data_IF_604526911950
#
_entry.id   IF_604526911950
#
_cell.length_a   1.000
_cell.length_b   1.000
_cell.length_c   1.000
_cell.angle_alpha   90.00
_cell.angle_beta   90.00
_cell.angle_gamma   90.00
#
_symmetry.space_group_name_H-M   'P 1'
#
loop_
_entity.id
_entity.type
_entity.pdbx_description
1 polymer ?
#
# COMPACT_ATOMS: atom_id res chain seq x y z
N UNK A 1 -12.79 -13.89 5.92
CA UNK A 1 -11.99 -12.57 5.52
C UNK A 1 -12.72 -11.63 6.18
N UNK A 2 -12.34 -10.71 6.87
CA UNK A 2 -12.57 -9.50 7.90
C UNK A 2 -11.28 -8.95 8.13
N UNK A 3 -10.35 -8.41 7.46
CA UNK A 3 -9.74 -7.14 8.46
C UNK A 3 -8.81 -6.41 7.56
N UNK A 4 -8.44 -6.66 6.28
CA UNK A 4 -8.03 -6.22 5.27
C UNK A 4 -8.64 -5.05 4.13
N UNK A 5 -9.66 -4.99 4.25
CA UNK A 5 -10.54 -4.28 3.39
C UNK A 5 -9.83 -2.48 2.87
N UNK A 6 -9.42 -1.98 3.96
CA UNK A 6 -9.23 -0.97 4.01
C UNK A 6 -7.87 -0.47 3.60
N UNK A 7 -6.80 -1.69 4.34
CA UNK A 7 -5.68 -1.72 3.26
C UNK A 7 -5.40 -2.39 1.72
N UNK A 8 -6.38 -3.58 1.52
CA UNK A 8 -6.31 -3.85 -0.02
C UNK A 8 -6.76 -2.73 -1.24
N UNK A 9 -8.07 -1.57 -0.53
CA UNK A 9 -8.54 -0.96 -1.09
C UNK A 9 -7.38 0.29 -1.34
N UNK A 10 -6.39 0.97 0.12
CA UNK A 10 -5.45 2.22 -0.37
C UNK A 10 -4.79 1.23 -1.36
N UNK A 11 -4.07 -0.17 -1.09
CA UNK A 11 -3.03 -0.34 -2.34
C UNK A 11 -3.25 -0.24 -3.55
N UNK A 12 -4.36 -0.80 -4.06
CA UNK A 12 -5.06 -0.76 -5.22
C UNK A 12 -5.16 0.48 -5.74
N UNK A 13 -5.66 1.90 -4.76
CA UNK A 13 -6.06 3.13 -5.30
C UNK A 13 -4.44 3.58 -5.65
N UNK A 14 -3.17 3.25 -4.84
CA UNK A 14 -1.83 4.00 -4.57
C UNK A 14 -0.87 3.27 -6.03
N UNK A 15 -1.07 1.83 -6.43
CA UNK A 15 -0.61 1.20 -7.46
C UNK A 15 -1.35 1.23 -8.65
N UNK A 16 -2.52 1.37 -8.61
CA UNK A 16 -2.92 0.74 -9.50
C UNK A 16 -3.00 -0.72 -10.21
N UNK A 17 -4.17 -1.62 -11.13
CA UNK A 17 -3.95 -2.44 -12.16
C UNK A 17 -3.44 -2.70 -13.06
N UNK A 18 -2.11 -3.24 -13.78
CA UNK A 18 -1.98 -2.82 -15.12
C UNK A 18 -1.47 -4.80 -15.36
N UNK A 19 -2.55 -5.00 -16.40
CA UNK A 19 -2.01 -6.91 -16.47
C UNK A 19 -1.30 -7.20 -17.70
N UNK A 20 -0.38 -6.05 -18.16
CA UNK A 20 0.64 -6.20 -19.00
C UNK A 20 2.14 -5.67 -18.30
N UNK A 21 2.56 -6.18 -18.21
CA UNK A 21 4.38 -5.77 -17.84
C UNK A 21 4.53 -4.33 -18.15
N UNK A 22 5.14 -3.58 -17.17
CA UNK A 22 5.21 -1.91 -17.61
C UNK A 22 6.64 -1.82 -16.77
N UNK A 23 7.65 -1.18 -17.06
CA UNK A 23 8.65 0.16 -15.87
C UNK A 23 7.82 0.39 -15.14
N UNK A 24 8.62 0.74 -13.88
CA UNK A 24 7.78 1.84 -13.04
C UNK A 24 8.91 2.75 -13.07
N UNK A 25 8.23 3.77 -11.73
CA UNK A 25 9.23 4.53 -11.80
C UNK A 25 10.64 4.46 -11.53
N UNK A 26 11.44 3.24 -11.09
CA UNK A 26 12.50 3.33 -11.07
C UNK A 26 13.42 2.35 -11.85
N UNK A 27 12.34 2.39 -13.60
CA UNK A 27 12.88 1.50 -14.58
C UNK A 27 13.12 -0.48 -13.95
N UNK A 28 11.90 -0.85 -12.90
CA UNK A 28 12.12 -1.84 -12.45
C UNK A 28 10.55 -2.45 -13.47
N UNK A 29 11.07 -3.80 -14.26
CA UNK A 29 9.93 -4.53 -14.51
C UNK A 29 8.74 -4.87 -13.61
N UNK A 30 7.46 -4.30 -13.85
CA UNK A 30 6.49 -4.36 -12.86
C UNK A 30 5.05 -5.11 -13.84
N UNK A 31 4.02 -5.88 -12.82
CA UNK A 31 2.80 -6.37 -13.49
C UNK A 31 1.69 -6.14 -12.22
N UNK A 32 0.85 -6.68 -12.93
CA UNK A 32 -0.49 -6.56 -11.79
C UNK A 32 -0.85 -5.24 -10.75
N UNK A 33 -1.15 -5.58 -9.76
CA UNK A 33 -0.80 -4.38 -8.52
C UNK A 33 0.57 -4.15 -8.01
N UNK A 34 1.09 -3.64 -8.49
CA UNK A 34 2.60 -3.13 -7.85
C UNK A 34 3.86 -4.87 -7.58
N UNK A 35 3.19 -5.64 -8.60
CA UNK A 35 4.10 -6.99 -8.31
C UNK A 35 5.63 -6.54 -9.28
N UNK A 36 6.57 -7.23 -8.47
CA UNK A 36 7.78 -6.69 -8.76
C UNK A 36 8.42 -8.02 -9.93
N UNK A 37 8.70 -8.28 -10.93
CA UNK A 37 9.00 -9.19 -11.89
C UNK A 37 10.91 -9.38 -11.88
N UNK A 38 11.45 -8.30 -11.68
CA UNK A 38 12.84 -8.58 -11.56
C UNK A 38 14.03 -9.15 -10.19
N UNK A 39 12.57 -9.06 -8.81
CA UNK A 39 12.87 -9.98 -7.85
C UNK A 39 12.87 -11.51 -7.75
N UNK A 40 13.00 -12.01 -7.54
CA UNK A 40 13.24 -13.50 -7.55
C UNK A 40 11.93 -13.90 -6.79
N UNK A 41 11.30 -14.66 -7.41
CA UNK A 41 9.60 -15.22 -7.29
C UNK A 41 9.78 -16.36 -6.78
N UNK A 42 8.94 -16.38 -5.89
CA UNK A 42 8.50 -17.43 -4.89
C UNK A 42 7.81 -18.76 -6.24
N UNK A 43 7.92 -20.23 -5.61
CA UNK A 43 7.17 -21.13 -6.64
C UNK A 43 5.60 -20.73 -6.65
N UNK A 44 4.78 -20.19 -5.57
CA UNK A 44 3.31 -19.92 -5.97
C UNK A 44 3.35 -18.74 -6.63
N UNK A 45 4.37 -17.63 -6.51
CA UNK A 45 4.15 -16.69 -7.55
C UNK A 45 4.37 -16.98 -8.91
N UNK A 46 5.46 -18.12 -9.23
CA UNK A 46 5.76 -18.62 -10.25
C UNK A 46 4.53 -19.53 -10.95
N UNK A 47 3.84 -19.77 -10.04
CA UNK A 47 2.45 -20.34 -10.56
C UNK A 47 1.29 -19.69 -11.15
N UNK A 48 1.34 -18.78 -10.79
CA UNK A 48 0.58 -17.36 -10.67
C UNK A 48 0.40 -16.76 -11.80
N UNK A 49 1.87 -16.64 -12.18
CA UNK A 49 2.70 -16.14 -13.44
C UNK A 49 2.64 -16.91 -14.90
N UNK A 50 2.51 -18.32 -14.32
CA UNK A 50 2.62 -19.41 -15.72
C UNK A 50 3.43 -19.41 -16.57
N UNK A 51 5.24 -18.47 -16.23
CA UNK A 51 6.11 -18.58 -17.07
C UNK A 51 6.58 -19.79 -17.66
N UNK A 52 6.22 -20.01 -18.57
CA UNK A 52 7.14 -20.72 -19.35
C UNK A 52 8.51 -20.67 -19.08
N UNK A 53 9.48 -21.95 -19.37
CA UNK A 53 11.24 -21.44 -18.86
C UNK A 53 11.51 -20.99 -19.65
N UNK A 54 11.55 -20.55 -21.27
CA UNK A 54 11.58 -19.66 -22.41
C UNK A 54 11.41 -17.45 -22.37
N UNK A 55 11.24 -17.39 -20.94
CA UNK A 55 10.55 -16.33 -21.44
C UNK A 55 11.90 -15.12 -20.98
N UNK A 56 12.21 -14.81 -22.59
CA UNK A 56 13.60 -14.27 -22.46
C UNK A 56 13.34 -12.28 -22.20
N UNK A 57 12.04 -11.33 -22.13
CA UNK A 57 11.69 -10.44 -22.15
C UNK A 57 10.72 -10.56 -21.57
N UNK A 58 10.59 -9.29 -20.57
CA UNK A 58 8.80 -8.97 -20.13
C UNK A 58 8.41 -8.55 -21.13
N UNK A 59 8.48 -7.31 -21.81
CA UNK A 59 7.87 -7.03 -22.96
C UNK A 59 7.38 -7.17 -23.52
N UNK A 60 5.56 -7.23 -23.36
CA UNK A 60 4.62 -7.79 -23.73
C UNK A 60 3.92 -8.71 -22.88
N UNK A 61 4.83 -8.88 -21.90
CA UNK A 61 3.81 -10.16 -20.59
C UNK A 61 2.89 -9.63 -20.10
N UNK A 62 1.62 -10.89 -20.22
CA UNK A 62 0.65 -10.33 -19.84
C UNK A 62 -0.08 -11.36 -18.71
N UNK A 63 -1.09 -11.03 -17.53
CA UNK A 63 -1.44 -11.54 -16.82
C UNK A 63 -3.12 -11.59 -17.17
N UNK A 64 -3.82 -12.56 -16.45
CA UNK A 64 -5.22 -12.16 -16.26
C UNK A 64 -5.37 -11.29 -15.23
N UNK A 65 -6.79 -10.53 -14.84
CA UNK A 65 -7.13 -9.76 -13.56
C UNK A 65 -7.21 -10.83 -12.56
N UNK A 66 -7.78 -12.19 -12.56
CA UNK A 66 -7.49 -12.77 -11.74
C UNK A 66 -6.44 -13.17 -11.14
N UNK A 67 -5.19 -13.64 -12.05
CA UNK A 67 -3.86 -13.45 -11.68
C UNK A 67 -3.21 -12.33 -10.88
N UNK A 68 -3.35 -11.34 -11.12
CA UNK A 68 -3.19 -9.97 -10.44
C UNK A 68 -3.47 -10.20 -9.41
N UNK A 69 -4.81 -10.13 -9.14
CA UNK A 69 -5.47 -10.29 -7.81
C UNK A 69 -4.66 -11.51 -6.67
N UNK A 70 -4.58 -12.43 -7.50
CA UNK A 70 -3.93 -13.46 -6.87
C UNK A 70 -2.45 -13.48 -6.42
N UNK A 71 -1.28 -12.66 -7.06
CA UNK A 71 -0.44 -12.27 -6.92
C UNK A 71 -0.33 -10.91 -5.49
N UNK A 72 -1.37 -9.93 -6.14
CA UNK A 72 -1.55 -9.50 -5.19
C UNK A 72 -1.93 -9.75 -3.18
N UNK A 73 -2.65 -10.71 -3.43
CA UNK A 73 -2.89 -11.68 -2.28
C UNK A 73 -1.30 -12.13 -1.25
N UNK A 74 -0.64 -12.88 -2.20
CA UNK A 74 0.63 -13.16 -1.93
C UNK A 74 1.53 -11.72 -1.52
N UNK A 75 1.98 -10.71 -2.10
CA UNK A 75 2.12 -10.02 -2.05
C UNK A 75 2.11 -8.87 -0.73
N UNK A 76 1.07 -8.59 -0.14
CA UNK A 76 0.35 -7.79 0.87
C UNK A 76 0.44 -8.81 2.15
N UNK A 77 0.12 -10.67 1.74
CA UNK A 77 0.85 -11.11 3.40
C UNK A 77 2.49 -11.31 3.52
N UNK A 78 3.10 -11.07 2.18
CA UNK A 78 4.30 -11.05 2.40
C UNK A 78 5.16 -9.68 3.54
N UNK A 79 4.17 -8.73 2.31
CA UNK A 79 4.55 -7.21 3.37
C UNK A 79 4.15 -7.08 4.97
N UNK A 80 2.95 -7.69 4.82
CA UNK A 80 2.54 -7.89 6.39
C UNK A 80 3.62 -8.92 7.17
N UNK A 81 4.09 -9.78 6.96
CA UNK A 81 4.99 -10.59 7.55
C UNK A 81 6.61 -9.66 7.52
N UNK A 82 6.76 -8.86 6.32
CA UNK A 82 7.96 -8.24 6.32
C UNK A 82 8.35 -7.34 7.72
N UNK A 83 7.04 -6.86 8.61
CA UNK A 83 7.10 -6.39 9.60
C UNK A 83 7.91 -6.34 10.60
N UNK A 84 7.72 -7.80 11.04
CA UNK A 84 8.32 -8.77 12.24
C UNK A 84 10.12 -8.32 12.67
N UNK A 85 10.64 -8.28 11.44
CA UNK A 85 12.26 -7.89 11.66
C UNK A 85 12.05 -6.08 12.22
N UNK A 86 11.19 -5.29 12.09
CA UNK A 86 10.90 -4.23 12.87
C UNK A 86 10.35 -4.04 13.86
N UNK A 87 9.09 -4.50 13.80
CA UNK A 87 8.27 -4.72 15.06
C UNK A 87 7.86 -6.14 15.74
N UNK A 88 7.50 -5.70 16.63
CA UNK A 88 7.07 -6.99 17.43
C UNK A 88 5.54 -7.08 17.69
N UNK A 89 4.85 -8.28 18.01
CA UNK A 89 3.56 -8.11 18.06
C UNK A 89 2.95 -7.20 19.21
N UNK A 90 3.44 -6.94 19.92
CA UNK A 90 3.04 -6.06 20.88
C UNK A 90 3.28 -4.68 20.28
N UNK A 91 4.34 -4.32 19.58
CA UNK A 91 4.76 -3.06 19.01
C UNK A 91 3.31 -2.63 17.71
N UNK A 92 2.48 -4.12 17.25
CA UNK A 92 1.31 -3.73 16.11
C UNK A 92 0.50 -3.97 16.67
N UNK A 93 0.03 -4.33 17.79
CA UNK A 93 -0.92 -3.91 18.96
C UNK A 93 -1.42 -2.99 19.04
N UNK A 94 -0.64 -1.90 19.22
CA UNK A 94 -0.54 -0.33 19.24
C UNK A 94 -1.46 0.28 17.87
N UNK A 95 -0.99 -0.40 16.86
CA UNK A 95 -1.56 0.49 15.80
C UNK A 95 -2.97 0.05 15.16
N UNK A 96 -3.95 1.21 15.71
CA UNK A 96 -5.09 1.15 14.74
C UNK A 96 -5.12 0.80 13.07
N UNK A 97 -6.08 0.19 12.51
CA UNK A 97 -6.86 0.20 11.34
C UNK A 97 -5.59 1.04 10.28
N UNK A 98 -6.05 1.99 10.04
CA UNK A 98 -5.16 3.40 9.44
C UNK A 98 -3.74 3.29 9.47
N UNK A 99 -3.03 3.19 10.50
CA UNK A 99 -1.96 3.32 10.97
C UNK A 99 -1.03 1.86 10.35
N UNK A 100 -1.98 0.21 10.76
CA UNK A 100 -1.04 0.07 10.13
C UNK A 100 -1.37 -0.48 8.88
N UNK A 101 -2.54 -0.01 7.87
CA UNK A 101 -2.53 -0.08 6.52
C UNK A 101 -1.25 1.09 6.34
N UNK A 102 -0.91 1.91 6.70
CA UNK A 102 -0.07 3.16 6.22
C UNK A 102 1.38 2.36 6.35
N UNK A 103 1.61 1.63 7.32
CA UNK A 103 2.64 0.93 7.62
C UNK A 103 2.97 -0.27 6.67
N UNK A 104 2.19 -1.47 6.44
CA UNK A 104 1.84 -1.90 5.19
C UNK A 104 2.03 -1.62 3.79
N UNK A 105 1.77 -0.22 3.35
CA UNK A 105 1.80 0.17 2.49
C UNK A 105 3.17 0.58 1.96
N UNK A 106 4.03 1.26 3.21
CA UNK A 106 5.04 1.16 3.67
C UNK A 106 6.32 0.24 3.36
N UNK A 107 5.88 -0.83 3.34
CA UNK A 107 6.53 -1.88 3.24
C UNK A 107 6.74 -2.55 1.57
N UNK A 108 5.37 -2.40 1.39
CA UNK A 108 4.82 -3.01 0.36
C UNK A 108 5.51 -1.99 -0.87
N UNK A 109 5.59 -1.22 -0.92
CA UNK A 109 6.72 0.26 -1.51
C UNK A 109 8.07 -0.18 -1.36
N UNK A 110 8.60 -0.37 -0.26
CA UNK A 110 9.80 -0.35 -0.53
C UNK A 110 10.47 -1.15 0.13
N UNK A 111 9.76 -2.36 0.76
CA UNK A 111 10.20 -3.90 0.94
C UNK A 111 10.38 -3.29 3.18
N UNK A 112 10.63 -4.26 3.78
CA UNK A 112 10.65 -4.55 5.41
C UNK A 112 12.23 -3.64 5.36
N UNK A 113 13.00 -4.02 4.92
CA UNK A 113 14.64 -3.43 4.62
C UNK A 113 14.82 -2.17 4.47
N UNK A 114 14.19 -1.22 3.52
CA UNK A 114 13.70 -0.01 3.28
C UNK A 114 13.03 0.62 5.10
N UNK A 115 12.08 -0.19 4.94
CA UNK A 115 11.55 0.83 6.18
C UNK A 115 12.18 1.00 7.50
N UNK A 116 13.22 -0.19 7.89
CA UNK A 116 13.74 -0.13 9.07
C UNK A 116 15.60 0.82 8.90
N UNK A 117 14.96 1.31 7.39
CA UNK A 117 16.17 2.52 7.13
C UNK A 117 15.57 4.13 7.99
N UNK A 118 14.42 4.18 8.54
CA UNK A 118 14.02 5.17 9.02
C UNK A 118 14.02 4.86 10.10
N UNK A 119 14.67 4.58 11.27
CA UNK A 119 15.29 4.43 12.68
C UNK A 119 14.09 5.61 13.65
N UNK A 120 14.20 6.39 13.27
CA UNK A 120 13.23 7.44 13.93
C UNK A 120 11.50 7.53 13.58
N UNK A 121 11.64 6.96 12.33
CA UNK A 121 9.96 6.97 12.54
C UNK A 121 9.84 5.05 13.47
N UNK A 122 10.49 4.60 12.99
CA UNK A 122 10.51 3.10 13.85
C UNK A 122 10.06 3.25 15.08
N UNK A 123 11.20 3.97 15.85
CA UNK A 123 11.14 4.49 17.11
C UNK A 123 10.08 5.22 17.31
N UNK A 124 9.81 6.17 17.02
CA UNK A 124 8.11 6.79 17.26
C UNK A 124 6.95 5.90 17.09
N UNK A 125 6.86 4.81 15.67
CA UNK A 125 5.71 4.06 16.06
C UNK A 125 6.07 3.33 17.65
N UNK A 126 6.80 2.28 17.79
CA UNK A 126 7.10 1.97 19.19
C UNK A 126 6.30 2.75 20.40
N UNK A 127 7.04 3.79 20.06
CA UNK A 127 6.62 4.60 21.02
C UNK A 127 5.20 5.19 21.24
N UNK A 128 4.25 5.04 20.30
CA UNK A 128 3.16 5.85 19.77
C UNK A 128 3.01 7.40 19.05
N UNK A 129 4.51 7.91 19.17
CA UNK A 129 4.37 9.28 18.78
C UNK A 129 3.70 8.93 17.60
N UNK A 130 2.62 9.66 17.33
CA UNK A 130 2.39 9.52 15.72
C UNK A 130 2.27 10.75 15.12
N UNK A 131 3.12 11.85 15.96
CA UNK A 131 3.47 13.27 14.79
C UNK A 131 4.75 13.09 15.03
N UNK A 132 5.82 12.38 15.52
CA UNK A 132 7.05 12.33 15.06
C UNK A 132 7.21 11.45 14.15
N UNK A 133 6.59 9.98 13.98
CA UNK A 133 6.47 9.37 13.15
C UNK A 133 6.20 9.82 11.78
N UNK A 134 4.51 10.34 11.43
CA UNK A 134 4.08 11.22 10.51
C UNK A 134 5.63 12.49 10.27
N UNK A 135 6.09 12.94 10.92
CA UNK A 135 7.18 13.66 10.28
C UNK A 135 8.41 13.02 9.74
N UNK A 136 8.67 11.79 10.43
CA UNK A 136 9.74 11.16 9.76
C UNK A 136 9.25 10.24 8.29
N UNK A 137 8.74 10.12 8.19
CA UNK A 137 7.99 9.88 7.00
C UNK A 137 8.31 10.82 5.49
N UNK A 138 7.80 12.00 6.30
CA UNK A 138 7.87 12.76 5.43
C UNK A 138 9.28 13.18 4.99
N UNK A 139 10.23 13.85 6.23
CA UNK A 139 11.33 14.31 6.15
C UNK A 139 12.56 13.23 6.49
N UNK A 140 13.90 12.82 5.68
CA UNK A 140 15.08 12.78 6.29
C UNK A 140 15.94 13.22 7.53
N UNK A 141 15.48 14.57 7.51
CA UNK A 141 15.54 15.37 8.66
C UNK A 141 14.82 16.48 9.14
N UNK A 142 14.24 16.37 9.93
CA UNK A 142 12.94 17.22 10.09
C UNK A 142 13.70 18.29 10.98
N UNK A 143 14.33 18.92 11.16
CA UNK A 143 15.17 19.96 11.95
C UNK A 143 15.67 21.21 10.55
N UNK A 144 16.07 20.55 9.59
CA UNK A 144 16.41 20.97 8.04
C UNK A 144 15.18 20.90 7.23
N UNK A 145 14.35 20.21 7.48
CA UNK A 145 12.86 19.95 6.59
C UNK A 145 13.28 19.51 5.48
N UNK A 146 14.78 18.72 5.41
CA UNK A 146 15.19 17.85 3.95
C UNK A 146 14.37 16.40 3.81
N UNK A 147 13.70 15.96 2.66
CA UNK A 147 12.44 15.40 2.58
C UNK A 147 13.47 13.89 2.48
N UNK A 148 12.58 12.88 2.48
CA UNK A 148 12.67 11.45 2.33
C UNK A 148 12.87 10.87 0.91
N UNK A 149 13.48 10.07 0.70
CA UNK A 149 13.43 9.60 -1.00
C UNK A 149 12.30 9.08 -1.10
N UNK A 150 11.84 8.46 -0.19
CA UNK A 150 10.22 8.20 -0.37
C UNK A 150 9.12 9.55 -0.65
N UNK A 151 9.21 10.39 0.12
CA UNK A 151 8.72 11.87 -0.20
C UNK A 151 8.93 12.26 -1.56
N UNK A 152 10.26 12.12 -2.05
CA UNK A 152 10.46 12.74 -2.89
C UNK A 152 10.00 11.88 -4.11
N UNK A 153 9.98 10.73 -3.81
CA UNK A 153 9.33 10.04 -5.45
C UNK A 153 7.85 9.89 -5.67
N UNK A 154 7.31 9.67 -4.24
CA UNK A 154 5.83 9.87 -4.66
C UNK A 154 5.36 10.54 -3.36
N UNK A 155 5.38 12.33 -3.30
CA UNK A 155 5.07 13.55 -2.49
C UNK A 155 3.38 13.45 -2.12
N UNK A 156 2.72 13.00 -2.82
CA UNK A 156 1.34 12.91 -2.78
C UNK A 156 0.82 11.72 -1.80
N UNK A 157 1.33 10.54 -2.52
CA UNK A 157 0.99 9.08 -1.39
C UNK A 157 1.42 9.61 0.34
N UNK A 158 2.78 9.88 0.15
CA UNK A 158 3.71 9.91 1.36
C UNK A 158 2.64 10.91 2.19
N UNK A 159 2.39 12.27 1.77
CA UNK A 159 1.45 13.04 2.72
C UNK A 159 -0.03 12.44 3.21
N UNK A 160 -0.81 11.65 1.83
CA UNK A 160 -1.88 11.23 2.43
C UNK A 160 -1.68 10.14 3.69
N UNK A 161 -0.48 9.61 3.16
CA UNK A 161 -0.09 8.59 4.59
C UNK A 161 0.39 8.91 6.09
N UNK A 162 1.02 9.65 5.66
CA UNK A 162 1.33 10.86 7.17
C UNK A 162 0.29 10.98 7.80
N UNK A 163 -0.42 11.57 6.96
CA UNK A 163 -1.45 12.18 7.97
C UNK A 163 -2.62 11.30 8.21
N UNK A 164 -2.81 10.19 7.82
CA UNK A 164 -3.09 9.05 8.34
C UNK A 164 -2.68 8.44 9.46
N UNK A 165 -1.35 8.66 9.38
CA UNK A 165 -0.35 7.96 10.45
C UNK A 165 -0.58 8.62 12.03
N UNK A 166 -0.22 10.27 11.53
CA UNK A 166 -0.87 11.20 12.68
C UNK A 166 -2.18 11.24 13.10
N UNK A 167 -3.42 11.10 12.57
CA UNK A 167 -4.55 11.31 12.95
C UNK A 167 -5.42 9.93 13.25
N UNK A 168 -4.79 8.91 12.32
CA UNK A 168 -5.00 7.42 13.10
C UNK A 168 -6.61 6.98 12.19
N UNK A 169 -6.97 8.07 10.85
CA UNK A 169 -7.91 7.79 10.05
C UNK A 169 -7.49 8.58 8.69
N UNK A 170 -8.43 7.75 7.88
CA UNK A 170 -7.59 8.10 5.89
C UNK A 170 -9.45 9.23 5.76
N UNK A 171 -8.57 10.76 5.95
CA UNK A 171 -9.59 11.97 5.59
C UNK A 171 -10.36 11.58 4.22
N UNK A 172 -9.85 10.81 3.32
CA UNK A 172 -10.75 10.46 2.30
C UNK A 172 -11.57 9.61 2.08
N UNK A 173 -11.01 8.67 3.09
CA UNK A 173 -12.16 7.41 3.52
C UNK A 173 -13.25 7.62 4.82
N UNK A 174 -13.20 8.68 5.54
CA UNK A 174 -14.44 9.27 6.50
C UNK A 174 -15.14 10.44 5.60
N UNK A 175 -16.25 10.20 5.62
CA UNK A 175 -17.06 11.56 6.50
C UNK A 175 -16.60 12.59 7.40
N UNK A 176 -16.28 13.88 7.98
CA UNK A 176 -15.64 13.93 8.64
C UNK A 176 -16.60 13.82 10.18
N UNK A 177 -15.69 13.49 11.98
CA UNK A 177 -16.70 12.72 12.53
C UNK A 177 -17.89 14.00 13.15
N UNK A 178 -18.98 13.31 13.07
CA UNK A 178 -20.06 13.91 13.54
C UNK A 178 -20.03 14.61 14.42
N UNK A 179 -19.91 16.17 14.47
CA UNK A 179 -20.00 16.60 15.79
C UNK A 179 -21.28 16.74 16.30
N UNK A 180 -21.24 15.89 17.10
CA UNK A 180 -23.03 15.62 17.68
C UNK A 180 -24.23 15.51 17.01
N UNK A 181 -24.70 14.21 17.95
CA UNK A 181 -26.12 13.68 17.91
C UNK A 181 -26.84 14.10 16.56
N UNK A 182 -26.95 12.84 15.64
CA UNK A 182 -28.49 12.80 15.07
C UNK A 182 -28.54 11.20 14.51
N UNK A 183 -29.60 10.45 14.88
CA UNK A 183 -30.01 9.27 14.79
C UNK A 183 -30.32 9.70 13.07
N UNK A 184 -30.09 8.21 12.57
CA UNK A 184 -30.97 7.82 11.08
C UNK A 184 -30.51 7.92 9.79
N UNK A 185 -30.28 7.07 8.82
CA UNK A 185 -30.50 6.41 7.36
C UNK A 185 -29.73 6.77 6.50
N UNK A 186 -28.94 5.82 6.01
CA UNK A 186 -28.26 5.92 4.77
C UNK A 186 -27.65 4.28 4.56
N UNK A 187 -27.90 3.24 3.76
CA UNK A 187 -27.54 2.20 3.61
C UNK A 187 -26.09 1.98 3.21
N UNK A 188 -25.67 1.51 3.92
CA UNK A 188 -24.17 1.00 3.34
C UNK A 188 -23.98 0.14 2.30
N UNK A 189 -23.98 0.77 0.90
CA UNK A 189 -23.84 -0.22 -0.06
C UNK A 189 -22.10 -1.05 0.51
N UNK A 190 -22.79 -1.96 -0.21
CA UNK A 190 -21.84 -2.97 0.41
C UNK A 190 -20.75 -2.91 -0.78
N UNK A 191 -19.27 -3.41 0.03
CA UNK A 191 -17.63 -3.46 -0.57
C UNK A 191 -17.62 -3.74 -1.76
N UNK A 192 -18.25 -4.73 -2.29
CA UNK A 192 -18.76 -5.08 -3.71
C UNK A 192 -19.35 -4.40 -4.66
N UNK A 193 -20.17 -3.74 -4.49
CA UNK A 193 -20.76 -2.09 -4.88
C UNK A 193 -19.71 -1.01 -5.03
N UNK A 194 -19.01 -0.96 -4.05
CA UNK A 194 -17.79 0.57 -4.35
C UNK A 194 -16.68 -0.09 -4.83
N UNK A 195 -16.34 -1.16 -4.74
CA UNK A 195 -15.30 -1.81 -5.91
C UNK A 195 -15.62 -2.00 -7.23
N UNK A 196 -16.86 -2.11 -7.38
CA UNK A 196 -17.23 -2.14 -8.79
C UNK A 196 -17.48 -0.63 -9.30
N UNK A 197 -17.79 0.30 -8.67
CA UNK A 197 -17.51 1.76 -8.88
C UNK A 197 -16.77 2.22 -9.33
N UNK A 198 -15.21 1.93 -8.36
CA UNK A 198 -14.31 2.12 -8.56
C UNK A 198 -13.46 1.81 -9.90
N UNK A 199 -13.57 0.47 -10.11
CA UNK A 199 -13.13 -0.30 -11.14
C UNK A 199 -13.92 0.47 -12.55
N UNK A 200 -15.07 0.59 -12.01
CA UNK A 200 -15.97 1.42 -13.41
C UNK A 200 -15.52 2.80 -13.99
N UNK A 201 -14.72 3.31 -12.80
CA UNK A 201 -14.48 4.84 -12.98
C UNK A 201 -12.88 4.82 -13.93
N UNK A 202 -12.12 4.00 -13.54
CA UNK A 202 -10.89 3.81 -14.12
C UNK A 202 -10.76 2.58 -15.60
N UNK A 203 -12.04 2.27 -15.85
CA UNK A 203 -12.35 1.73 -17.24
C UNK A 203 -12.37 2.89 -18.39
N UNK A 204 -13.30 3.87 -17.70
CA UNK A 204 -13.31 5.37 -18.21
C UNK A 204 -12.04 5.81 -18.41
N UNK A 205 -11.14 5.64 -17.59
CA UNK A 205 -9.91 6.44 -17.66
C UNK A 205 -8.96 6.03 -19.11
N UNK A 206 -9.33 4.75 -19.01
CA UNK A 206 -8.19 4.17 -19.74
C UNK A 206 -8.57 4.09 -21.43
N UNK A 207 -9.86 4.04 -21.18
CA UNK A 207 -10.92 4.61 -23.04
C UNK A 207 -10.95 6.06 -23.25
N UNK A 208 -9.77 6.38 -22.53
CA UNK A 208 -9.77 8.19 -23.36
C UNK A 208 -8.46 8.49 -23.70
#
# INVERSE_FOLDING_TARGET
MKNNDLLRRLLIEEEGCECEAYKDSEDVWTVGIGHNLENDQSPEELSILKIEDELEEWEGFTITESQAFELFDLDVEEAINDLYPAFTDEDLAKLNEPRRAVLVSMVFQMGGAGVRKFKNFVRAVKTEDWHTAAAEMIYANPKVKRYSRWYTQTPNRCQRAADAMRMGYFPQYQQPPATGDRTDALETLSTLEILTELLNREKKRMNR
#
